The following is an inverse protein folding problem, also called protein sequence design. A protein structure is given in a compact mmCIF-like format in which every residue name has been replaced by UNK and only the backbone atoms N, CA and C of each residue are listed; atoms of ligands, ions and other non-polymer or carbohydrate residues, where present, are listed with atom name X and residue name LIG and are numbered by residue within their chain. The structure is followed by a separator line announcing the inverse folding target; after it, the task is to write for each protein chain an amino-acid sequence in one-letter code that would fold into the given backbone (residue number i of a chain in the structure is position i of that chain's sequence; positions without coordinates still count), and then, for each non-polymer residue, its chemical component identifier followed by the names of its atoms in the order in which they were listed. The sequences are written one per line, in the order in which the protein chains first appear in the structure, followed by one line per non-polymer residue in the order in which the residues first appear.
data_IF_558241536118
#
_entry.id   IF_558241536118
#
_cell.length_a   1.000
_cell.length_b   1.000
_cell.length_c   1.000
_cell.angle_alpha   90.00
_cell.angle_beta   90.00
_cell.angle_gamma   90.00
#
_symmetry.space_group_name_H-M   'P 1'
#
loop_
_entity.id
_entity.type
_entity.pdbx_description
1 polymer ?
#
# COMPACT_ATOMS: atom_id res chain seq x y z
N UNK A 1 -11.19 23.26 29.08
CA UNK A 1 -10.35 23.50 28.21
C UNK A 1 -10.00 22.04 27.36
N UNK A 2 -10.26 23.04 25.96
CA UNK A 2 -10.73 21.88 24.58
C UNK A 2 -9.27 20.62 25.09
N UNK A 3 -9.91 18.95 24.57
CA UNK A 3 -9.53 17.91 24.68
C UNK A 3 -8.48 18.09 23.28
N UNK A 4 -8.83 19.26 22.06
CA UNK A 4 -8.57 19.61 21.08
C UNK A 4 -7.01 19.89 21.31
N UNK A 5 -6.22 20.31 22.67
CA UNK A 5 -4.79 20.41 22.86
C UNK A 5 -4.02 19.00 23.23
N UNK A 6 -4.30 18.24 23.55
CA UNK A 6 -4.04 17.25 23.88
C UNK A 6 -3.58 15.81 22.77
N UNK A 7 -4.69 16.11 22.21
CA UNK A 7 -4.61 15.54 20.39
C UNK A 7 -3.04 16.34 20.04
N UNK A 8 -2.96 17.69 19.71
CA UNK A 8 -1.56 18.42 19.52
C UNK A 8 -0.24 18.11 20.41
N UNK A 9 -0.30 17.08 21.22
CA UNK A 9 0.71 16.90 22.16
C UNK A 9 0.94 15.48 21.81
N UNK A 10 0.26 14.36 21.08
CA UNK A 10 0.18 13.09 20.95
C UNK A 10 1.30 12.88 19.86
N UNK A 11 1.10 14.16 18.56
CA UNK A 11 1.69 14.15 17.33
C UNK A 11 3.07 14.60 17.31
N UNK A 12 3.89 14.88 17.96
CA UNK A 12 5.50 15.21 18.06
C UNK A 12 5.67 13.89 17.82
N UNK A 13 5.88 13.03 16.99
CA UNK A 13 7.14 12.35 17.05
C UNK A 13 8.01 13.13 16.64
N UNK A 14 9.14 13.33 17.53
CA UNK A 14 10.22 13.94 16.62
C UNK A 14 10.97 13.74 15.57
N UNK A 15 11.05 14.55 14.58
CA UNK A 15 11.66 14.73 13.71
C UNK A 15 13.18 13.91 13.76
N UNK A 16 13.32 12.85 13.70
CA UNK A 16 14.44 12.28 13.25
C UNK A 16 15.07 12.93 12.08
N UNK A 17 16.11 12.40 11.56
CA UNK A 17 17.19 13.63 10.18
C UNK A 17 16.63 12.71 9.29
N UNK A 18 16.06 13.28 8.29
CA UNK A 18 15.26 12.52 7.13
C UNK A 18 16.39 11.96 6.05
N UNK A 19 16.44 10.58 6.55
CA UNK A 19 17.35 9.57 6.40
C UNK A 19 16.72 9.47 4.90
N UNK A 20 17.26 9.91 3.61
CA UNK A 20 17.11 9.85 2.25
C UNK A 20 17.67 8.17 2.56
N UNK A 21 16.24 7.65 1.99
CA UNK A 21 16.43 5.85 1.20
C UNK A 21 17.67 5.70 -0.10
N UNK A 22 18.81 4.75 0.26
CA UNK A 22 19.39 3.99 -0.42
C UNK A 22 19.11 3.06 -0.64
N UNK A 23 19.70 2.46 -2.08
CA UNK A 23 19.10 1.18 -2.09
C UNK A 23 19.89 -0.30 -0.77
N UNK A 24 21.13 0.18 -0.60
CA UNK A 24 21.59 -0.83 0.01
C UNK A 24 20.78 -0.89 1.76
N UNK A 25 20.19 0.32 2.30
CA UNK A 25 19.03 0.18 3.22
C UNK A 25 17.78 -0.64 2.75
N UNK A 26 17.40 -0.84 1.85
CA UNK A 26 15.95 -1.16 1.09
C UNK A 26 16.71 -2.87 0.77
N UNK A 27 18.04 -3.31 0.29
CA UNK A 27 18.70 -4.86 0.75
C UNK A 27 18.43 -5.34 2.23
N UNK A 28 18.81 -4.09 2.70
CA UNK A 28 19.10 -5.07 4.40
C UNK A 28 17.68 -5.48 4.98
N UNK A 29 16.77 -4.36 4.72
CA UNK A 29 15.12 -4.97 5.46
C UNK A 29 14.60 -5.94 3.83
N UNK A 30 15.43 -6.49 3.30
CA UNK A 30 14.74 -7.64 2.30
C UNK A 30 14.50 -7.55 0.91
N UNK A 31 14.67 -6.40 0.77
CA UNK A 31 14.48 -6.07 -1.22
C UNK A 31 15.65 -6.92 -1.55
N UNK A 32 14.66 -8.05 -2.42
CA UNK A 32 15.79 -9.09 -3.36
C UNK A 32 15.49 -8.45 -4.93
N UNK A 33 16.40 -9.51 -5.73
CA UNK A 33 16.15 -9.86 -7.26
C UNK A 33 16.10 -8.28 -8.00
N UNK A 34 16.29 -6.96 -7.46
CA UNK A 34 16.09 -5.49 -7.87
C UNK A 34 16.73 -4.73 -7.89
N UNK A 35 17.14 -4.14 -8.87
CA UNK A 35 18.25 -3.09 -8.76
C UNK A 35 17.30 -1.86 -9.31
N UNK A 36 17.18 -0.85 -8.21
CA UNK A 36 16.09 0.15 -8.40
C UNK A 36 17.27 1.07 -9.73
N UNK A 37 16.59 1.70 -10.65
CA UNK A 37 17.60 3.12 -11.36
C UNK A 37 17.13 4.69 -10.45
N UNK A 38 18.22 5.39 -10.55
CA UNK A 38 18.14 6.32 -9.61
C UNK A 38 17.21 7.35 -9.78
N UNK A 39 16.37 7.24 -10.96
CA UNK A 39 15.11 8.08 -10.35
C UNK A 39 13.88 7.21 -10.25
N UNK A 40 13.84 5.68 -9.97
CA UNK A 40 13.13 5.26 -9.24
C UNK A 40 13.17 5.09 -7.59
N UNK A 41 14.35 5.20 -7.10
CA UNK A 41 15.14 5.36 -5.57
C UNK A 41 14.96 6.98 -5.11
N UNK A 42 14.72 7.73 -6.57
CA UNK A 42 13.75 9.40 -6.42
C UNK A 42 12.22 9.43 -6.19
N UNK A 43 12.14 8.23 -6.70
CA UNK A 43 10.55 7.93 -6.80
C UNK A 43 10.17 7.77 -5.51
N UNK A 44 10.93 6.18 -4.76
CA UNK A 44 10.66 5.86 -3.40
C UNK A 44 10.75 6.54 -2.16
N UNK A 45 12.06 7.75 -2.34
CA UNK A 45 12.37 8.97 -1.50
C UNK A 45 11.13 9.96 -1.28
N UNK A 46 10.67 10.22 -2.51
CA UNK A 46 9.10 10.99 -2.71
C UNK A 46 7.95 10.39 -2.01
N UNK A 47 7.82 9.48 -2.66
CA UNK A 47 6.73 8.14 -1.77
C UNK A 47 6.96 8.28 -0.38
N UNK A 48 7.85 7.98 0.40
CA UNK A 48 8.23 7.97 1.78
C UNK A 48 8.05 9.23 2.51
N UNK A 49 8.24 10.70 1.70
CA UNK A 49 7.89 11.96 2.10
C UNK A 49 6.47 12.09 2.11
N UNK A 50 5.69 11.59 1.25
CA UNK A 50 4.28 11.75 1.08
C UNK A 50 3.66 11.08 2.32
N UNK A 51 4.18 9.85 2.34
CA UNK A 51 4.01 9.04 3.88
C UNK A 51 4.08 9.60 5.39
N UNK A 52 5.20 10.19 5.29
CA UNK A 52 5.50 11.00 6.47
C UNK A 52 4.54 12.42 6.45
N UNK A 53 4.03 12.96 5.57
CA UNK A 53 3.39 14.24 5.72
C UNK A 53 2.04 13.82 5.74
N UNK A 54 1.53 12.60 6.02
CA UNK A 54 0.05 11.67 5.71
C UNK A 54 -0.79 12.61 4.48
N UNK A 55 -0.02 12.66 3.24
CA UNK A 55 -0.64 13.18 2.15
C UNK A 55 -0.83 12.44 1.27
N UNK A 56 -1.60 11.41 0.83
CA UNK A 56 -2.11 11.12 -0.61
C UNK A 56 -1.10 11.86 -1.48
N UNK A 57 -0.85 10.87 -2.40
CA UNK A 57 0.03 11.12 -3.80
C UNK A 57 -0.59 10.05 -4.94
N UNK A 58 0.61 10.74 -5.72
CA UNK A 58 -0.03 10.43 -7.34
C UNK A 58 1.12 9.49 -7.85
N UNK A 59 1.60 9.10 -8.37
CA UNK A 59 2.57 8.60 -9.53
C UNK A 59 2.16 8.42 -10.69
N UNK A 60 2.74 9.69 -11.56
CA UNK A 60 2.39 10.06 -12.70
C UNK A 60 3.11 9.37 -13.49
N UNK A 61 4.48 8.47 -13.44
CA UNK A 61 5.33 7.94 -14.46
C UNK A 61 4.83 7.14 -15.11
N UNK A 62 5.58 7.35 -16.53
CA UNK A 62 5.13 6.73 -17.88
C UNK A 62 5.11 5.06 -17.68
N UNK A 63 4.25 4.77 -18.46
CA UNK A 63 4.50 3.24 -18.81
C UNK A 63 5.58 2.64 -18.87
N UNK A 64 5.81 1.55 -17.72
CA UNK A 64 7.10 0.62 -18.04
C UNK A 64 8.33 1.28 -17.26
N UNK A 65 8.02 2.46 -16.45
CA UNK A 65 8.98 3.12 -15.42
C UNK A 65 9.83 2.40 -14.18
N UNK A 66 8.56 1.08 -14.23
CA UNK A 66 8.36 0.47 -12.89
C UNK A 66 7.92 1.26 -12.05
N UNK A 67 6.45 1.82 -11.79
CA UNK A 67 5.87 2.22 -10.76
C UNK A 67 5.40 1.21 -9.76
N UNK A 68 4.99 -0.42 -10.08
CA UNK A 68 5.21 -1.45 -9.08
C UNK A 68 6.15 -1.67 -8.54
N UNK A 69 7.63 -1.57 -8.83
CA UNK A 69 9.31 -1.56 -8.00
C UNK A 69 9.07 -0.82 -7.13
N UNK A 70 8.62 0.54 -7.48
CA UNK A 70 8.93 2.05 -6.32
C UNK A 70 7.33 1.46 -5.46
N UNK A 71 6.64 1.15 -5.41
CA UNK A 71 5.63 0.97 -4.20
C UNK A 71 5.78 -0.60 -3.99
N UNK A 72 6.53 -1.09 -4.12
CA UNK A 72 7.38 -2.52 -3.43
C UNK A 72 8.25 -2.09 -2.82
N UNK A 73 9.07 -1.17 -3.06
CA UNK A 73 10.16 -0.42 -2.51
C UNK A 73 9.64 0.03 -0.90
N UNK A 74 8.77 0.74 -1.35
CA UNK A 74 8.03 1.65 -0.28
C UNK A 74 7.35 1.30 0.92
N UNK A 75 7.00 -0.86 0.30
CA UNK A 75 6.53 -1.01 1.39
C UNK A 75 7.67 -2.15 2.68
N UNK A 76 8.61 -2.18 1.93
CA UNK A 76 10.06 -2.43 2.38
C UNK A 76 10.41 -1.76 3.49
N UNK A 77 10.67 -0.79 2.96
CA UNK A 77 11.15 0.72 3.74
C UNK A 77 10.09 1.01 4.92
N UNK A 78 8.49 0.98 4.59
CA UNK A 78 7.98 0.87 5.78
C UNK A 78 8.00 -0.24 6.95
N UNK A 79 7.72 -0.80 6.33
CA UNK A 79 8.49 -2.41 7.31
C UNK A 79 9.34 -2.67 8.16
N UNK A 80 10.79 -2.40 7.60
CA UNK A 80 12.38 -2.13 7.75
C UNK A 80 12.39 -1.33 8.54
N UNK A 81 12.52 -0.08 8.53
CA UNK A 81 12.42 1.22 8.77
C UNK A 81 11.63 2.10 9.67
N UNK A 82 10.47 1.84 9.54
CA UNK A 82 9.41 2.51 10.60
C UNK A 82 8.52 1.43 11.18
N UNK A 83 9.04 0.16 11.52
CA UNK A 83 8.42 -0.96 12.01
C UNK A 83 6.79 -0.85 11.66
N UNK A 84 6.45 -0.21 10.65
CA UNK A 84 5.30 -0.22 9.85
C UNK A 84 4.70 -1.82 9.15
N UNK A 85 4.57 -2.73 9.89
CA UNK A 85 4.01 -3.95 9.53
C UNK A 85 2.69 -3.83 8.20
N UNK A 86 2.00 -2.98 8.59
CA UNK A 86 0.85 -2.95 7.44
C UNK A 86 -0.49 -2.84 8.82
N UNK A 87 -1.25 -3.30 8.27
CA UNK A 87 -1.84 -3.72 7.17
C UNK A 87 -1.85 -2.74 5.79
N UNK A 88 -1.24 -3.28 4.34
CA UNK A 88 -1.20 -2.46 3.44
C UNK A 88 -2.22 -2.90 2.25
N UNK A 89 -3.17 -1.99 1.77
CA UNK A 89 -4.11 -2.80 0.74
C UNK A 89 -3.55 -1.89 -0.89
N UNK A 90 -3.57 -3.31 -1.62
CA UNK A 90 -3.70 -2.72 -3.25
C UNK A 90 -4.61 -3.50 -4.04
N UNK A 91 -5.15 -2.48 -4.85
CA UNK A 91 -6.20 -2.45 -5.57
C UNK A 91 -5.89 -2.15 -7.18
N UNK A 92 -5.91 -3.81 -8.14
CA UNK A 92 -5.84 -3.13 -8.77
C UNK A 92 -6.55 -4.16 -10.14
N UNK A 93 -6.55 -3.81 -11.22
CA UNK A 93 -7.39 -4.74 -12.51
C UNK A 93 -6.96 -6.56 -12.55
N UNK A 94 -8.36 -7.27 -12.26
CA UNK A 94 -7.60 -8.74 -12.49
C UNK A 94 -6.87 -9.33 -13.13
N UNK A 95 -6.45 -8.83 -14.43
CA UNK A 95 -5.65 -9.20 -15.45
C UNK A 95 -4.33 -9.11 -15.02
N UNK A 96 -3.68 -8.10 -13.88
CA UNK A 96 -2.40 -7.89 -13.51
C UNK A 96 -2.18 -8.25 -12.29
N UNK A 97 -3.45 -8.89 -11.54
CA UNK A 97 -3.60 -9.53 -9.74
C UNK A 97 -2.41 -10.33 -10.03
N UNK A 98 -2.24 -11.53 -10.45
CA UNK A 98 -0.89 -12.26 -10.64
C UNK A 98 0.18 -11.94 -10.50
N UNK A 99 0.66 -10.77 -11.47
CA UNK A 99 1.88 -10.72 -11.92
C UNK A 99 2.40 -9.27 -10.20
N UNK A 100 0.87 -8.61 -9.91
CA UNK A 100 1.36 -8.26 -8.53
C UNK A 100 1.88 -9.10 -7.44
N UNK A 101 0.87 -10.19 -7.49
CA UNK A 101 1.44 -11.26 -6.47
C UNK A 101 2.86 -11.61 -6.87
N UNK A 102 3.30 -11.95 -8.00
CA UNK A 102 4.71 -12.58 -8.32
C UNK A 102 5.96 -11.85 -7.90
N UNK A 103 4.80 -10.49 -8.45
CA UNK A 103 6.66 -9.27 -8.02
C UNK A 103 6.80 -8.98 -6.60
N UNK A 104 5.61 -9.27 -5.80
CA UNK A 104 5.75 -9.22 -4.03
C UNK A 104 6.59 -10.16 -3.75
N UNK A 105 6.59 -11.52 -3.87
CA UNK A 105 6.62 -12.89 -3.80
C UNK A 105 8.86 -12.67 -4.51
N UNK A 106 8.81 -12.22 -5.37
CA UNK A 106 10.09 -12.10 -5.90
C UNK A 106 10.84 -10.73 -5.28
N UNK A 107 10.47 -9.84 -5.08
CA UNK A 107 10.84 -8.45 -4.71
C UNK A 107 10.96 -7.71 -3.15
N UNK A 108 10.06 -8.71 -2.58
CA UNK A 108 9.84 -8.69 -1.15
C UNK A 108 9.09 -10.19 -0.39
N UNK A 109 10.19 -11.25 -0.38
CA UNK A 109 9.62 -12.42 0.25
C UNK A 109 9.54 -12.26 1.44
N UNK A 110 10.04 -11.64 2.26
CA UNK A 110 9.67 -11.06 3.89
C UNK A 110 8.23 -10.56 4.05
N UNK A 111 7.67 -10.28 3.41
CA UNK A 111 6.18 -9.45 3.09
C UNK A 111 5.27 -10.60 2.96
N UNK A 112 4.26 -11.40 3.83
CA UNK A 112 3.40 -11.68 3.33
C UNK A 112 2.26 -10.98 2.93
N UNK A 113 2.02 -11.65 1.59
CA UNK A 113 1.02 -10.65 0.69
C UNK A 113 0.20 -12.10 0.75
N UNK A 114 -1.24 -11.68 0.77
CA UNK A 114 -2.15 -12.48 0.56
C UNK A 114 -3.64 -12.13 -0.93
N UNK A 115 -3.86 -12.81 -1.48
CA UNK A 115 -4.89 -12.41 -2.52
C UNK A 115 -5.83 -12.88 -2.09
N UNK A 116 -6.61 -11.79 -2.50
CA UNK A 116 -8.34 -11.22 -1.99
C UNK A 116 -9.16 -11.51 -2.99
N UNK A 117 -9.14 -12.56 -3.82
CA UNK A 117 -9.68 -12.61 -4.99
C UNK A 117 -11.22 -13.96 -4.89
N UNK A 118 -11.01 -14.44 -6.17
CA UNK A 118 -12.01 -15.72 -6.70
C UNK A 118 -13.08 -15.65 -6.20
N UNK A 119 -13.91 -16.91 -6.06
CA UNK A 119 -15.38 -16.70 -5.86
C UNK A 119 -15.89 -16.28 -4.12
N UNK A 120 -17.12 -16.61 -4.44
CA UNK A 120 -17.73 -16.31 -2.97
C UNK A 120 -17.40 -16.88 -1.64
N UNK A 121 -17.09 -18.27 -1.83
CA UNK A 121 -16.82 -19.60 -1.06
C UNK A 121 -15.42 -19.18 -0.40
N UNK A 122 -14.54 -19.25 -1.21
CA UNK A 122 -13.81 -19.03 -1.33
C UNK A 122 -13.05 -17.99 -0.40
N UNK A 123 -13.38 -16.67 -0.78
CA UNK A 123 -13.31 -15.42 0.11
C UNK A 123 -14.21 -15.48 1.58
N UNK A 124 -15.19 -15.93 1.37
CA UNK A 124 -15.98 -16.32 3.35
C UNK A 124 -14.65 -16.94 3.83
N UNK A 125 -14.17 -18.21 3.37
CA UNK A 125 -12.88 -18.82 3.95
C UNK A 125 -11.88 -17.81 4.52
N UNK A 126 -11.02 -17.36 3.38
CA UNK A 126 -10.17 -16.09 3.95
C UNK A 126 -10.58 -14.89 4.42
N UNK A 127 -11.84 -14.06 4.15
CA UNK A 127 -12.12 -12.86 5.67
C UNK A 127 -12.41 -13.98 7.35
N UNK A 128 -12.14 -15.38 7.18
CA UNK A 128 -12.81 -15.99 8.59
C UNK A 128 -11.31 -16.04 8.96
N UNK A 129 -10.28 -16.58 8.17
CA UNK A 129 -9.06 -16.71 8.54
C UNK A 129 -8.32 -15.51 8.87
N UNK A 130 -8.51 -14.79 8.13
CA UNK A 130 -7.65 -13.13 8.37
C UNK A 130 -8.42 -12.42 9.65
N UNK A 131 -10.02 -12.68 10.04
CA UNK A 131 -10.23 -12.34 11.30
C UNK A 131 -9.68 -12.69 12.39
N UNK A 132 -9.09 -14.14 12.59
CA UNK A 132 -8.95 -15.13 13.92
C UNK A 132 -7.39 -14.71 13.54
N UNK A 133 -6.71 -13.73 13.27
CA UNK A 133 -5.39 -13.23 13.51
C UNK A 133 -4.32 -13.97 12.31
N UNK A 134 -4.98 -14.34 11.89
CA UNK A 134 -4.07 -14.04 10.31
C UNK A 134 -3.24 -12.96 10.19
N UNK A 135 -1.86 -12.82 10.68
CA UNK A 135 -1.14 -11.42 10.08
C UNK A 135 -0.50 -11.84 8.71
N UNK A 136 -1.05 -10.35 8.20
CA UNK A 136 -0.59 -10.17 7.06
C UNK A 136 -0.44 -8.95 6.77
N UNK A 137 1.00 -8.90 5.80
CA UNK A 137 1.37 -7.19 5.58
C UNK A 137 0.92 -6.39 4.36
N UNK A 138 0.46 -7.18 3.06
CA UNK A 138 -0.09 -6.78 2.17
C UNK A 138 -1.32 -7.93 1.86
N UNK A 139 -2.47 -6.86 1.49
CA UNK A 139 -4.00 -7.50 0.62
C UNK A 139 -3.83 -7.13 -0.65
N UNK A 140 -3.92 -7.90 -1.29
CA UNK A 140 -4.07 -7.28 -3.21
C UNK A 140 -5.75 -8.00 -3.73
N UNK A 141 -6.79 -7.13 -4.16
CA UNK A 141 -7.79 -7.18 -4.45
C UNK A 141 -8.24 -6.47 -6.05
N UNK A 142 -9.16 -6.82 -5.95
CA UNK A 142 -9.94 -6.35 -7.22
C UNK A 142 -10.44 -4.96 -7.24
N UNK A 143 -10.86 -4.13 -8.26
CA UNK A 143 -11.79 -3.44 -8.15
C UNK A 143 -13.15 -3.42 -7.18
N UNK A 144 -13.09 -4.71 -8.40
CA UNK A 144 -15.49 -4.91 -8.26
C UNK A 144 -15.01 -5.66 -6.78
N UNK A 145 -14.38 -6.54 -6.18
CA UNK A 145 -14.20 -7.52 -4.71
C UNK A 145 -13.97 -6.12 -3.66
N UNK A 146 -12.97 -5.04 -3.99
CA UNK A 146 -13.61 -4.30 -2.99
C UNK A 146 -14.69 -2.96 -2.71
N UNK A 147 -15.57 -3.03 -3.67
CA UNK A 147 -17.08 -2.46 -3.67
C UNK A 147 -17.87 -3.58 -3.35
N UNK A 148 -17.78 -4.85 -2.93
CA UNK A 148 -19.10 -5.81 -3.00
C UNK A 148 -18.40 -6.37 -1.05
N UNK A 149 -17.04 -6.58 -1.29
CA UNK A 149 -16.67 -6.92 -0.13
C UNK A 149 -16.04 -5.57 1.35
N UNK A 150 -16.58 -4.66 0.95
CA UNK A 150 -16.40 -3.08 1.11
C UNK A 150 -16.20 -2.62 2.77
N UNK A 151 -17.47 -3.57 3.57
CA UNK A 151 -17.29 -4.10 4.87
C UNK A 151 -16.69 -4.30 5.37
N UNK A 152 -15.95 -5.45 4.80
CA UNK A 152 -14.94 -6.23 5.16
C UNK A 152 -13.37 -5.47 5.51
N UNK A 153 -13.06 -5.00 4.02
CA UNK A 153 -12.05 -4.43 3.82
C UNK A 153 -11.99 -3.51 4.76
N UNK A 154 -13.06 -2.60 5.15
CA UNK A 154 -13.16 -1.23 6.28
C UNK A 154 -12.74 -1.63 7.51
N UNK A 155 -13.41 -2.97 7.85
CA UNK A 155 -12.19 -3.90 9.08
C UNK A 155 -11.15 -3.27 9.84
N UNK A 156 -9.70 -3.42 8.54
CA UNK A 156 -8.57 -2.90 8.89
C UNK A 156 -8.13 -1.95 8.77
N UNK A 157 -7.67 -1.55 9.88
CA UNK A 157 -6.68 -0.03 9.91
C UNK A 157 -5.26 -0.43 9.24
N UNK A 158 -5.97 -0.03 7.78
CA UNK A 158 -4.45 0.62 6.68
C UNK A 158 -4.04 1.51 6.88
N UNK A 159 -2.82 1.27 6.19
CA UNK A 159 -1.47 1.97 6.85
C UNK A 159 -1.24 2.69 5.42
N UNK A 160 -1.22 1.95 4.27
CA UNK A 160 -1.59 2.61 2.60
C UNK A 160 -2.31 1.93 2.03
N UNK A 161 -2.68 2.50 1.29
CA UNK A 161 -3.67 2.21 0.47
C UNK A 161 -3.15 2.57 -0.86
N UNK A 162 -2.57 1.61 -2.03
CA UNK A 162 -2.49 1.85 -3.23
C UNK A 162 -3.58 1.35 -4.75
N UNK A 163 -3.96 2.17 -5.42
CA UNK A 163 -4.56 2.01 -6.59
C UNK A 163 -3.86 2.03 -7.73
N UNK A 164 -3.74 1.00 -8.36
CA UNK A 164 -3.19 0.71 -10.44
C UNK A 164 -3.94 1.02 -10.88
N UNK A 165 -3.49 0.96 -12.09
CA UNK A 165 -4.20 1.44 -13.17
C UNK A 165 -5.95 2.86 -13.09
N UNK A 166 -5.48 3.56 -11.80
CA UNK A 166 -6.66 4.60 -10.97
C UNK A 166 -7.32 5.13 -12.30
N UNK A 167 -6.85 5.76 -13.73
CA UNK A 167 -7.49 6.18 -14.83
C UNK A 167 -8.92 5.00 -15.04
N UNK A 168 -9.05 4.05 -15.00
CA UNK A 168 -10.42 3.08 -14.85
C UNK A 168 -11.27 3.28 -14.03
N UNK A 169 -10.98 4.47 -12.88
CA UNK A 169 -12.04 4.94 -11.76
C UNK A 169 -13.05 6.01 -12.60
N UNK A 170 -12.67 6.68 -13.45
CA UNK A 170 -13.50 7.64 -13.64
C UNK A 170 -14.83 7.43 -13.63
N UNK A 171 -15.61 6.55 -14.21
CA UNK A 171 -17.00 5.92 -13.76
C UNK A 171 -17.39 5.81 -12.71
N UNK A 172 -16.62 5.08 -11.86
CA UNK A 172 -16.78 3.78 -10.46
C UNK A 172 -16.39 4.78 -9.37
N UNK A 173 -15.45 6.36 -9.68
CA UNK A 173 -15.28 7.44 -9.01
C UNK A 173 -15.44 7.56 -7.67
N UNK A 174 -16.77 7.56 -8.04
CA UNK A 174 -17.94 8.51 -6.50
C UNK A 174 -18.06 6.94 -5.65
N UNK A 175 -18.08 5.87 -5.91
CA UNK A 175 -18.77 4.77 -5.16
C UNK A 175 -17.42 4.48 -4.61
N UNK A 176 -16.25 4.30 -5.65
CA UNK A 176 -15.23 4.19 -5.05
C UNK A 176 -14.54 4.88 -3.78
N UNK A 177 -14.42 6.26 -4.23
CA UNK A 177 -13.59 7.17 -3.51
C UNK A 177 -14.92 7.47 -2.33
N UNK A 178 -15.92 7.07 -2.24
CA UNK A 178 -16.80 7.12 -0.97
C UNK A 178 -16.66 6.14 -0.10
N UNK A 179 -16.35 4.94 -1.10
CA UNK A 179 -15.95 3.66 -0.21
C UNK A 179 -14.35 3.93 0.82
N UNK A 180 -13.81 4.34 -0.01
CA UNK A 180 -11.83 4.58 0.26
C UNK A 180 -11.83 5.66 1.10
N UNK A 181 -12.55 6.66 1.06
CA UNK A 181 -12.41 7.70 2.18
C UNK A 181 -13.42 7.57 3.17
N UNK A 182 -14.08 6.58 3.40
CA UNK A 182 -13.89 5.71 4.99
C UNK A 182 -13.15 5.03 5.20
N UNK A 183 -12.01 4.69 4.48
CA UNK A 183 -10.67 3.47 4.89
C UNK A 183 -9.38 4.94 5.41
N UNK A 184 -9.21 5.07 6.27
CA UNK A 184 -8.63 6.17 7.14
C UNK A 184 -6.89 5.90 6.77
N UNK A 185 -6.48 5.87 5.44
CA UNK A 185 -5.56 5.37 4.86
C UNK A 185 -4.98 6.61 4.00
N UNK A 186 -3.23 6.80 4.17
CA UNK A 186 -3.07 7.32 2.79
C UNK A 186 -2.99 6.50 1.57
N UNK A 187 -3.72 7.87 0.73
CA UNK A 187 -4.06 7.04 -0.34
C UNK A 187 -2.56 7.52 -1.75
N UNK A 188 -3.19 6.60 -1.82
CA UNK A 188 -1.39 6.12 -3.15
C UNK A 188 -2.14 6.09 -4.39
N UNK A 189 -2.36 6.45 -5.47
CA UNK A 189 -2.74 6.35 -6.73
C UNK A 189 -1.53 6.36 -8.34
N UNK A 190 -1.66 5.65 -8.91
CA UNK A 190 -0.69 5.01 -10.06
C UNK A 190 -1.49 5.26 -11.11
N UNK A 191 -0.82 7.02 -11.98
CA UNK A 191 -1.20 6.96 -13.10
C UNK A 191 -0.51 6.28 -14.19
N UNK A 192 -1.18 6.07 -15.50
CA UNK A 192 -0.22 5.38 -16.31
C UNK A 192 0.31 7.20 -17.39
#
# INVERSE_FOLDING_TARGET
MSGFLRALQAGSRAEAPRARVQEQDLRQWGLTGLRLRSYQLEGVNWLAQCFHCQNGCILGDEMGLGKTCQTIALFIYLAGRLNDEGPFLIICPLSILSNWKEEMERFAPGLSCVTYAGDKEERAHLQQDLRQELRFHVLLTTYEICLKDASFLKSFPWSVLVVDEAHRLKNQSSLLHKTLSEVNSALYQLWP
#
